data_IF_382424284954
#
_entry.id   IF_382424284954
#
_cell.length_a   1.000
_cell.length_b   1.000
_cell.length_c   1.000
_cell.angle_alpha   90.00
_cell.angle_beta   90.00
_cell.angle_gamma   90.00
#
_symmetry.space_group_name_H-M   'P 1'
#
loop_
_entity.id
_entity.type
_entity.pdbx_description
1 polymer ?
#
# COMPACT_ATOMS: atom_id res chain seq x y z
N UNK A 1 9.65 31.90 -1.30
CA UNK A 1 9.81 30.79 -2.12
C UNK A 1 10.73 29.59 -1.15
N UNK A 2 12.19 30.42 -0.26
CA UNK A 2 13.17 29.29 0.16
C UNK A 2 11.92 28.97 2.14
N UNK A 3 11.28 30.00 2.21
CA UNK A 3 11.06 29.55 3.69
C UNK A 3 9.90 28.50 3.89
N UNK A 4 8.97 28.45 2.38
CA UNK A 4 7.95 27.39 2.06
C UNK A 4 8.67 25.85 1.73
N UNK A 5 9.73 25.82 1.43
CA UNK A 5 10.55 24.47 0.84
C UNK A 5 11.06 24.33 2.16
N UNK A 6 11.32 25.15 3.09
CA UNK A 6 12.13 24.64 4.69
C UNK A 6 10.80 23.45 5.74
N UNK A 7 9.51 24.15 5.37
CA UNK A 7 7.95 23.94 6.14
C UNK A 7 7.69 22.93 5.91
N UNK A 8 7.58 22.72 4.25
CA UNK A 8 7.35 21.21 3.57
C UNK A 8 8.38 20.45 3.75
N UNK A 9 9.44 20.42 4.36
CA UNK A 9 10.78 19.61 4.51
C UNK A 9 10.51 19.26 5.92
N UNK A 10 10.36 20.44 6.78
CA UNK A 10 10.46 20.01 7.91
C UNK A 10 9.10 18.74 8.21
N UNK A 11 8.10 19.03 7.57
CA UNK A 11 6.44 18.20 7.91
C UNK A 11 6.74 16.83 7.47
N UNK A 12 7.61 16.56 5.97
CA UNK A 12 8.34 15.29 5.75
C UNK A 12 9.09 14.67 5.99
N UNK A 13 9.76 15.16 7.42
CA UNK A 13 10.94 14.96 8.29
C UNK A 13 10.05 14.30 9.64
N UNK A 14 9.29 15.55 9.92
CA UNK A 14 8.53 14.66 11.08
C UNK A 14 7.50 13.36 10.78
N UNK A 15 6.99 12.96 9.62
CA UNK A 15 6.44 12.06 9.33
C UNK A 15 7.06 11.04 9.11
N UNK A 16 8.23 11.05 8.48
CA UNK A 16 9.27 10.57 8.06
C UNK A 16 9.89 9.79 9.59
N UNK A 17 10.50 10.79 10.48
CA UNK A 17 10.56 10.24 11.94
C UNK A 17 10.24 9.50 12.65
N UNK A 18 8.52 10.23 12.62
CA UNK A 18 7.89 8.87 13.30
C UNK A 18 7.65 7.31 13.09
N UNK A 19 7.14 7.07 11.97
CA UNK A 19 7.41 5.54 11.88
C UNK A 19 8.55 5.16 11.56
N UNK A 20 9.54 5.99 11.99
CA UNK A 20 11.21 5.26 12.23
C UNK A 20 11.58 5.47 13.29
N UNK A 21 11.22 6.13 14.44
CA UNK A 21 10.82 5.66 15.86
C UNK A 21 10.23 4.85 16.44
N UNK A 22 8.89 4.29 15.65
CA UNK A 22 8.21 3.33 15.74
C UNK A 22 8.18 2.15 15.04
N UNK A 23 9.28 1.85 14.69
CA UNK A 23 9.70 1.04 13.56
C UNK A 23 9.34 -0.82 13.52
N UNK A 24 9.61 -0.91 15.12
CA UNK A 24 9.39 -2.31 15.98
C UNK A 24 8.21 -2.70 15.92
N UNK A 25 6.91 -1.50 16.28
CA UNK A 25 5.59 -1.54 15.98
C UNK A 25 5.00 -1.48 14.88
N UNK A 26 5.01 -0.83 13.61
CA UNK A 26 4.79 -0.11 12.07
C UNK A 26 5.16 -1.26 11.23
N UNK A 27 6.48 -1.97 11.48
CA UNK A 27 6.82 -2.60 10.07
C UNK A 27 7.25 -4.04 10.80
N UNK A 28 7.54 -4.35 11.84
CA UNK A 28 7.90 -5.57 12.32
C UNK A 28 6.44 -6.71 12.14
N UNK A 29 5.67 -5.91 12.51
CA UNK A 29 4.59 -6.93 12.73
C UNK A 29 3.87 -7.29 11.14
N UNK A 30 4.52 -7.01 10.13
CA UNK A 30 3.70 -6.74 8.57
C UNK A 30 4.79 -8.40 8.42
N UNK A 31 6.17 -8.01 9.03
CA UNK A 31 7.35 -8.69 8.46
C UNK A 31 7.07 -10.28 9.11
N UNK A 32 7.10 -10.22 10.29
CA UNK A 32 6.27 -11.22 11.00
C UNK A 32 5.21 -12.14 10.50
N UNK A 33 4.00 -11.93 10.13
CA UNK A 33 2.99 -11.92 9.72
C UNK A 33 3.18 -12.43 8.17
N UNK A 34 3.86 -12.22 7.59
CA UNK A 34 4.53 -12.39 6.12
C UNK A 34 4.94 -13.57 6.02
N UNK A 35 6.49 -13.84 6.96
CA UNK A 35 6.84 -14.76 7.59
C UNK A 35 6.14 -16.39 7.68
N UNK A 36 5.29 -15.71 9.21
CA UNK A 36 4.27 -16.67 8.95
C UNK A 36 3.49 -17.53 7.74
N UNK A 37 2.76 -16.26 7.37
CA UNK A 37 2.63 -16.95 6.16
C UNK A 37 2.82 -17.72 4.95
N UNK A 38 4.46 -17.62 4.78
CA UNK A 38 5.07 -18.41 3.46
C UNK A 38 5.25 -19.48 4.02
N UNK A 39 5.43 -19.64 5.51
CA UNK A 39 6.42 -20.75 6.30
C UNK A 39 4.91 -21.89 6.61
N UNK A 40 4.13 -21.63 6.86
CA UNK A 40 2.51 -22.54 6.63
C UNK A 40 1.92 -22.81 5.49
N UNK A 41 1.88 -21.52 4.63
CA UNK A 41 1.53 -21.68 3.56
C UNK A 41 2.63 -22.76 2.27
N UNK A 42 3.78 -21.90 2.59
CA UNK A 42 4.79 -23.02 1.79
C UNK A 42 4.96 -24.59 2.06
N UNK A 43 4.70 -24.59 3.46
CA UNK A 43 4.93 -26.23 4.39
C UNK A 43 3.33 -27.04 3.83
N UNK A 44 2.61 -26.61 3.67
CA UNK A 44 0.81 -27.01 3.65
C UNK A 44 0.74 -27.19 2.57
N UNK A 45 1.20 -25.94 1.73
CA UNK A 45 0.41 -26.53 0.25
C UNK A 45 1.65 -26.54 -0.85
N UNK A 46 2.96 -27.00 -0.37
CA UNK A 46 4.16 -27.24 -1.14
C UNK A 46 3.90 -28.07 -2.06
N UNK A 47 3.00 -27.57 -2.88
CA UNK A 47 2.77 -28.76 -4.39
C UNK A 47 2.95 -27.09 -5.71
N UNK A 48 3.54 -27.72 -6.65
CA UNK A 48 3.35 -27.06 -7.89
C UNK A 48 1.53 -26.72 -8.10
N UNK A 49 1.69 -25.15 -8.09
CA UNK A 49 0.53 -24.89 -8.80
C UNK A 49 0.48 -24.16 -10.14
N UNK A 50 -0.08 -24.67 -11.14
CA UNK A 50 -0.69 -23.95 -12.23
C UNK A 50 -1.42 -22.78 -12.15
N UNK A 51 -0.09 -21.47 -12.87
CA UNK A 51 -0.55 -20.26 -12.78
C UNK A 51 -0.72 -19.77 -14.06
N UNK A 52 -1.49 -19.59 -14.99
CA UNK A 52 -1.10 -19.73 -16.58
C UNK A 52 -0.79 -20.20 -17.16
N UNK A 53 -0.79 -21.25 -17.42
CA UNK A 53 0.05 -22.35 -17.95
C UNK A 53 1.75 -22.53 -17.33
N UNK A 54 1.90 -22.17 -16.51
CA UNK A 54 3.22 -22.74 -16.04
C UNK A 54 3.29 -23.12 -14.82
N UNK A 55 3.96 -24.13 -14.19
CA UNK A 55 3.56 -24.62 -13.17
C UNK A 55 5.07 -23.73 -11.83
N UNK A 56 4.30 -23.60 -11.11
CA UNK A 56 5.28 -22.61 -10.11
C UNK A 56 5.27 -22.69 -8.96
N UNK A 57 5.84 -22.62 -7.79
CA UNK A 57 6.22 -22.97 -6.74
C UNK A 57 5.18 -22.37 -5.88
N UNK A 58 4.28 -22.83 -5.11
CA UNK A 58 3.19 -21.84 -4.70
C UNK A 58 3.83 -21.01 -3.92
N UNK A 59 4.66 -21.09 -3.00
CA UNK A 59 5.38 -20.25 -2.15
C UNK A 59 6.20 -19.01 -3.20
N UNK A 60 6.35 -19.41 -4.03
CA UNK A 60 7.11 -18.57 -4.65
C UNK A 60 5.73 -17.15 -5.12
N UNK A 61 4.68 -18.07 -5.93
CA UNK A 61 3.38 -17.67 -5.81
C UNK A 61 3.05 -16.55 -5.32
N UNK A 62 2.85 -16.58 -3.56
CA UNK A 62 1.92 -16.01 -2.95
C UNK A 62 2.89 -14.64 -2.62
N UNK A 63 4.28 -14.95 -2.43
CA UNK A 63 5.15 -13.75 -1.92
C UNK A 63 4.63 -11.89 -2.68
N UNK A 64 4.51 -12.09 -3.73
CA UNK A 64 4.08 -10.77 -4.41
C UNK A 64 2.77 -10.03 -3.84
N UNK A 65 1.86 -10.80 -4.01
CA UNK A 65 0.63 -10.67 -3.17
C UNK A 65 0.68 -10.06 -1.44
N UNK A 66 1.70 -11.38 -0.53
CA UNK A 66 1.72 -10.65 0.79
C UNK A 66 2.80 -9.30 0.50
N UNK A 67 3.53 -8.93 0.25
CA UNK A 67 4.36 -8.17 -0.13
C UNK A 67 3.00 -7.06 -0.34
N UNK A 68 2.59 -6.91 -1.26
CA UNK A 68 1.36 -5.98 -1.33
C UNK A 68 0.22 -5.80 -0.58
N UNK A 69 -0.15 -6.66 0.23
CA UNK A 69 -0.76 -6.60 1.30
C UNK A 69 -0.52 -5.96 2.31
N UNK A 70 1.16 -6.32 2.85
CA UNK A 70 1.62 -5.45 3.95
C UNK A 70 1.99 -4.21 3.33
N UNK A 71 2.23 -3.92 2.33
CA UNK A 71 2.48 -2.32 1.98
C UNK A 71 1.02 -1.17 1.62
N UNK A 72 -0.16 -2.14 1.19
CA UNK A 72 -1.10 -1.36 1.27
C UNK A 72 -1.80 -0.87 2.87
N UNK A 73 -1.59 -2.11 3.90
CA UNK A 73 -2.31 -1.34 5.23
C UNK A 73 -0.99 -0.68 5.79
N UNK A 74 0.40 -0.77 5.32
CA UNK A 74 1.30 -0.45 6.36
C UNK A 74 1.20 1.70 5.66
N UNK A 75 1.19 1.71 4.37
CA UNK A 75 1.35 3.04 3.79
C UNK A 75 0.08 4.13 4.12
N UNK A 76 -1.47 2.93 4.11
CA UNK A 76 -2.81 3.63 4.25
C UNK A 76 -2.78 4.27 6.22
N UNK A 77 -2.10 3.03 6.77
CA UNK A 77 -2.30 3.24 8.23
C UNK A 77 -1.29 4.66 8.84
N UNK A 78 -0.32 4.52 7.94
CA UNK A 78 0.93 6.00 8.50
C UNK A 78 0.40 6.87 8.43
N UNK A 79 -0.64 6.86 6.87
CA UNK A 79 -1.29 8.35 6.83
C UNK A 79 -2.39 8.99 7.65
N UNK A 80 -2.90 7.77 7.78
CA UNK A 80 -4.93 7.85 8.20
C UNK A 80 -4.33 8.43 9.83
N UNK A 81 -3.77 7.37 10.47
CA UNK A 81 -2.74 7.65 11.89
C UNK A 81 -2.45 8.81 12.29
N UNK A 82 -1.84 9.42 11.38
CA UNK A 82 -0.79 10.70 11.10
C UNK A 82 -1.95 12.00 11.07
N UNK A 83 -2.53 11.80 10.32
CA UNK A 83 -3.96 12.35 10.24
C UNK A 83 -4.71 12.95 11.24
N UNK A 84 -5.42 12.03 11.74
CA UNK A 84 -5.94 11.87 12.76
C UNK A 84 -5.15 12.18 14.36
N UNK A 85 -3.90 12.03 14.39
CA UNK A 85 -3.20 12.57 15.53
C UNK A 85 -3.16 14.03 15.34
N UNK A 86 -2.69 14.66 14.39
CA UNK A 86 -2.85 16.07 13.85
C UNK A 86 -3.73 16.40 14.24
N UNK A 87 -5.33 15.50 14.18
CA UNK A 87 -6.56 16.35 14.65
C UNK A 87 -6.39 16.58 16.10
N UNK A 88 -6.26 15.20 16.63
CA UNK A 88 -6.55 14.80 18.43
C UNK A 88 -5.89 16.11 19.12
N UNK A 89 -4.57 16.32 18.46
CA UNK A 89 -3.55 17.00 19.10
C UNK A 89 -3.57 18.32 19.18
N UNK A 90 -4.27 18.84 18.29
CA UNK A 90 -4.63 20.46 17.82
C UNK A 90 -3.60 20.78 16.96
N UNK A 91 -2.34 19.87 16.25
CA UNK A 91 -1.35 19.97 15.85
C UNK A 91 -2.05 20.92 14.18
N UNK A 92 -3.13 20.48 13.31
CA UNK A 92 -3.61 20.86 12.73
C UNK A 92 -3.71 22.15 12.27
N UNK A 93 -4.21 22.99 13.18
CA UNK A 93 -4.58 24.09 13.32
C UNK A 93 -3.18 24.69 12.94
N UNK A 94 -2.24 24.54 14.08
CA UNK A 94 -0.45 25.29 13.33
C UNK A 94 -0.05 24.80 12.59
N UNK A 95 -0.21 23.93 12.12
CA UNK A 95 -0.03 23.39 10.24
C UNK A 95 -0.74 24.54 9.38
N UNK A 96 -1.95 24.78 9.24
CA UNK A 96 -3.02 25.58 8.81
C UNK A 96 -2.30 26.91 9.07
N UNK A 97 -1.78 27.66 9.87
CA UNK A 97 -1.34 28.81 10.40
C UNK A 97 -0.07 29.08 8.90
N UNK A 98 0.56 28.05 9.32
CA UNK A 98 1.77 28.30 8.35
C UNK A 98 1.63 28.21 6.69
N UNK A 99 2.34 29.15 6.11
CA UNK A 99 2.27 29.51 4.86
C UNK A 99 2.77 28.24 3.49
N UNK A 100 1.88 27.01 4.08
CA UNK A 100 2.01 25.56 3.23
C UNK A 100 0.41 26.17 2.93
N UNK A 101 0.38 25.51 1.25
CA UNK A 101 -0.96 25.51 0.68
C UNK A 101 -1.33 24.09 1.30
N UNK A 102 -2.52 23.36 0.78
CA UNK A 102 -3.78 21.93 1.03
C UNK A 102 -2.61 21.23 0.10
N UNK A 103 -2.31 21.64 -0.67
CA UNK A 103 -1.57 20.37 -2.01
C UNK A 103 -0.10 20.02 -1.06
N UNK A 104 0.78 20.74 -0.72
CA UNK A 104 2.09 20.64 0.03
C UNK A 104 1.78 19.69 1.05
N UNK A 105 0.63 20.30 2.26
CA UNK A 105 0.19 19.50 3.17
C UNK A 105 -0.31 18.32 3.27
N UNK A 106 -1.78 18.34 2.15
CA UNK A 106 -1.28 16.75 1.77
C UNK A 106 -0.09 15.70 1.29
N UNK A 107 0.67 16.27 0.60
CA UNK A 107 1.63 15.62 -0.58
C UNK A 107 2.71 15.27 0.89
N UNK A 108 2.91 16.37 1.94
CA UNK A 108 3.88 15.75 2.66
C UNK A 108 3.51 14.37 4.16
N UNK A 109 1.96 14.23 4.08
CA UNK A 109 1.64 13.32 4.48
C UNK A 109 1.48 12.29 3.46
N UNK A 110 1.37 12.12 2.43
CA UNK A 110 1.75 11.31 1.54
C UNK A 110 3.08 10.70 0.98
N UNK A 111 3.80 11.29 1.28
CA UNK A 111 5.66 11.10 1.10
C UNK A 111 5.69 10.40 2.50
N UNK A 112 5.07 10.34 3.80
CA UNK A 112 5.70 9.37 4.94
C UNK A 112 4.76 8.57 4.69
N UNK A 113 3.86 8.39 4.42
CA UNK A 113 3.26 6.80 3.34
C UNK A 113 3.69 6.28 2.56
N UNK A 114 4.10 6.53 1.75
CA UNK A 114 5.24 6.20 0.37
C UNK A 114 6.12 5.45 1.50
N UNK A 115 7.29 6.53 2.04
CA UNK A 115 8.09 6.30 2.64
C UNK A 115 8.11 4.68 3.80
N UNK A 116 7.08 4.71 4.51
CA UNK A 116 7.11 3.41 4.92
C UNK A 116 6.49 2.74 4.13
N UNK A 117 5.09 2.48 3.38
CA UNK A 117 5.22 1.44 2.61
C UNK A 117 6.40 0.73 1.76
N UNK A 118 6.95 1.52 1.44
CA UNK A 118 8.43 1.16 0.56
C UNK A 118 9.45 0.64 1.49
N UNK A 119 9.68 1.02 2.93
CA UNK A 119 10.16 0.48 3.40
C UNK A 119 9.68 -0.81 4.12
N UNK A 120 8.25 -0.97 4.67
CA UNK A 120 8.02 -2.18 4.43
C UNK A 120 7.91 -3.45 3.23
N UNK A 121 7.96 -2.64 1.99
CA UNK A 121 8.26 -3.89 1.31
C UNK A 121 9.44 -4.32 0.87
N UNK A 122 10.23 -3.24 0.79
CA UNK A 122 11.84 -3.75 1.10
C UNK A 122 12.15 -4.45 2.33
N UNK A 123 11.75 -4.19 3.52
CA UNK A 123 11.88 -5.43 4.05
C UNK A 123 11.64 -6.68 4.35
N UNK A 124 10.18 -6.85 3.83
CA UNK A 124 9.84 -8.56 3.37
C UNK A 124 10.42 -9.37 2.20
N UNK A 125 11.02 -8.08 0.96
CA UNK A 125 11.71 -8.76 0.10
C UNK A 125 12.91 -9.43 0.50
N UNK A 126 13.48 -8.70 1.37
CA UNK A 126 14.70 -8.83 1.93
C UNK A 126 14.74 -10.04 2.77
N UNK A 127 13.33 -10.47 3.48
CA UNK A 127 13.53 -11.19 4.40
C UNK A 127 13.14 -12.66 3.76
N UNK A 128 12.45 -12.60 2.65
CA UNK A 128 11.92 -13.12 1.45
C UNK A 128 13.57 -13.78 1.09
N UNK A 129 14.53 -13.30 0.71
CA UNK A 129 15.72 -13.97 -0.16
C UNK A 129 16.34 -15.03 0.84
N UNK A 130 15.79 -14.78 2.30
CA UNK A 130 16.35 -16.05 3.35
C UNK A 130 15.53 -16.70 3.63
N UNK A 131 14.70 -16.48 3.73
CA UNK A 131 13.01 -17.69 3.80
C UNK A 131 12.79 -18.44 2.70
N UNK A 132 12.57 -17.91 1.80
CA UNK A 132 12.11 -18.54 0.67
C UNK A 132 13.04 -19.35 -0.54
N UNK A 133 13.41 -20.43 -0.28
CA UNK A 133 14.78 -20.71 -1.59
C UNK A 133 14.36 -20.43 -3.16
N UNK A 134 15.00 -20.10 -3.52
CA UNK A 134 14.97 -20.25 -5.31
C UNK A 134 13.81 -18.68 -5.66
N UNK A 135 13.57 -17.84 -4.43
CA UNK A 135 12.87 -16.70 -4.33
C UNK A 135 13.85 -15.83 -5.40
N UNK A 136 13.81 -15.35 -7.21
CA UNK A 136 14.49 -14.32 -7.43
C UNK A 136 13.32 -12.92 -7.98
N UNK A 137 14.37 -12.33 -8.67
CA UNK A 137 13.35 -10.75 -8.52
C UNK A 137 13.65 -10.52 -10.27
N UNK A 138 12.91 -10.69 -10.98
CA UNK A 138 13.28 -10.67 -12.62
C UNK A 138 13.52 -9.42 -12.89
N UNK A 139 12.87 -8.54 -12.39
CA UNK A 139 12.83 -6.98 -12.55
C UNK A 139 12.62 -5.74 -11.15
N UNK A 140 13.70 -5.70 -11.00
CA UNK A 140 13.71 -4.71 -9.63
C UNK A 140 13.28 -3.46 -10.03
N UNK A 141 13.59 -2.77 -11.39
CA UNK A 141 13.26 -1.52 -11.28
C UNK A 141 11.09 -1.27 -11.53
N UNK A 142 10.50 -2.25 -12.41
CA UNK A 142 9.27 -2.04 -11.78
C UNK A 142 8.83 -2.97 -10.75
N UNK A 143 9.17 -3.70 -10.17
CA UNK A 143 8.97 -3.91 -8.35
C UNK A 143 8.94 -2.77 -7.78
N UNK A 144 10.01 -1.92 -7.76
CA UNK A 144 9.86 -0.93 -6.94
C UNK A 144 9.04 0.30 -7.46
N UNK A 145 8.74 0.70 -8.94
CA UNK A 145 7.74 1.32 -8.93
C UNK A 145 6.37 1.06 -8.34
N UNK A 146 5.98 -0.07 -8.45
CA UNK A 146 5.26 -0.67 -8.25
C UNK A 146 4.33 -0.72 -6.76
N UNK A 147 5.75 -0.48 -5.78
CA UNK A 147 5.68 -0.19 -4.40
C UNK A 147 5.53 0.84 -4.07
N UNK A 148 6.10 1.73 -4.67
CA UNK A 148 5.84 3.30 -4.77
C UNK A 148 4.19 3.82 -5.26
N UNK A 149 3.71 2.73 -6.41
CA UNK A 149 2.37 3.84 -6.78
C UNK A 149 1.16 3.31 -5.97
N UNK A 150 1.23 1.84 -5.00
CA UNK A 150 0.98 1.35 -4.23
C UNK A 150 0.63 1.80 -3.24
N UNK A 151 1.76 2.14 -2.65
CA UNK A 151 2.26 3.10 -1.35
C UNK A 151 1.39 4.29 -1.59
N UNK A 152 1.67 5.09 -2.84
CA UNK A 152 0.87 6.68 -2.74
C UNK A 152 -0.51 6.45 -3.21
N UNK A 153 -0.79 5.31 -4.05
CA UNK A 153 -2.43 5.27 -4.03
C UNK A 153 -2.68 5.47 -2.10
N UNK A 154 -2.78 4.34 -1.32
CA UNK A 154 -3.11 3.91 -0.21
C UNK A 154 -2.82 4.94 1.02
N UNK A 155 -1.84 5.65 0.77
CA UNK A 155 -0.96 6.56 1.47
C UNK A 155 -2.71 8.06 1.47
N UNK A 156 -2.71 7.94 -0.26
CA UNK A 156 -3.92 9.27 -0.47
C UNK A 156 -4.84 8.78 -0.13
N UNK A 157 -5.54 7.43 0.07
CA UNK A 157 -6.76 7.09 0.85
C UNK A 157 -6.84 7.15 2.11
N UNK A 158 -5.46 7.10 2.91
CA UNK A 158 -5.05 7.21 4.23
C UNK A 158 -5.34 8.20 4.57
N UNK A 159 -4.62 9.12 3.76
CA UNK A 159 -5.31 10.83 4.53
C UNK A 159 -6.49 11.20 3.97
N UNK A 160 -7.25 10.87 3.34
CA UNK A 160 -8.90 10.63 3.07
C UNK A 160 -9.45 10.70 4.35
N UNK A 161 -9.28 9.39 4.83
CA UNK A 161 -10.31 8.62 5.62
C UNK A 161 -9.38 9.55 7.13
N UNK A 162 -8.42 9.65 7.13
CA UNK A 162 -7.71 10.50 8.72
C UNK A 162 -8.25 12.00 8.54
N UNK A 163 -8.76 12.65 7.77
CA UNK A 163 -9.62 14.02 7.64
C UNK A 163 -10.94 13.38 8.41
N UNK A 164 -11.69 12.15 7.98
CA UNK A 164 -13.04 12.06 7.90
C UNK A 164 -13.07 11.05 9.21
N UNK A 165 -12.17 11.17 9.69
CA UNK A 165 -11.74 9.85 11.00
C UNK A 165 -12.16 10.14 12.18
N UNK A 166 -13.27 10.24 13.22
CA UNK A 166 -13.72 10.60 14.57
C UNK A 166 -13.06 9.50 15.82
N UNK A 167 -12.69 8.36 15.47
CA UNK A 167 -11.72 7.77 16.63
C UNK A 167 -11.04 6.63 15.36
N UNK A 168 -9.67 6.17 16.12
CA UNK A 168 -9.10 5.00 15.81
C UNK A 168 -9.88 4.02 15.03
N UNK A 169 -11.55 3.59 15.79
CA UNK A 169 -12.02 2.46 15.36
C UNK A 169 -12.26 2.70 13.33
N UNK A 170 -12.65 3.98 13.32
CA UNK A 170 -12.81 4.51 12.04
C UNK A 170 -11.63 4.20 10.69
N UNK A 171 -10.73 4.33 11.54
CA UNK A 171 -9.53 3.84 10.41
C UNK A 171 -9.40 2.40 10.41
N UNK A 172 -9.72 1.21 11.11
CA UNK A 172 -9.78 -0.22 11.42
C UNK A 172 -10.77 -0.37 10.92
N UNK A 173 -12.16 0.02 10.59
CA UNK A 173 -13.19 -0.36 9.80
C UNK A 173 -12.87 -0.41 8.33
N UNK A 174 -12.14 0.45 8.04
CA UNK A 174 -11.23 0.70 6.40
C UNK A 174 -10.84 -0.76 6.37
N UNK A 175 -9.59 -1.08 7.08
CA UNK A 175 -8.83 -1.87 6.79
C UNK A 175 -9.37 -3.22 6.97
N UNK A 176 -10.70 -3.48 7.89
CA UNK A 176 -10.81 -5.00 7.92
C UNK A 176 -12.00 -5.22 6.90
N UNK A 177 -13.20 -3.88 6.80
CA UNK A 177 -13.90 -4.54 5.93
C UNK A 177 -13.75 -4.08 4.66
N UNK A 178 -12.81 -3.39 4.02
CA UNK A 178 -12.92 -2.22 2.43
C UNK A 178 -11.57 -3.75 2.12
N UNK A 179 -10.21 -2.93 2.90
CA UNK A 179 -9.15 -3.55 2.07
C UNK A 179 -8.80 -4.96 2.05
N UNK A 180 -9.67 -5.45 3.57
CA UNK A 180 -9.21 -7.18 3.77
C UNK A 180 -10.39 -8.07 2.38
N UNK A 181 -11.64 -7.33 1.96
CA UNK A 181 -11.85 -8.23 1.09
C UNK A 181 -11.92 -7.55 -0.64
N UNK A 182 -10.73 -6.45 -0.38
CA UNK A 182 -10.52 -5.86 -1.74
C UNK A 182 -8.78 -6.94 -1.95
N UNK A 183 -8.34 -6.99 -0.78
CA UNK A 183 -6.99 -7.88 -1.24
C UNK A 183 -7.10 -9.11 -1.62
N UNK A 184 -7.92 -9.84 -0.84
CA UNK A 184 -8.60 -11.39 -0.97
C UNK A 184 -9.01 -11.73 -2.38
N UNK A 185 -9.95 -10.63 -2.78
CA UNK A 185 -10.77 -10.49 -4.32
C UNK A 185 -9.39 -10.25 -5.30
N UNK A 186 -8.53 -9.55 -4.59
CA UNK A 186 -7.23 -9.06 -5.91
C UNK A 186 -6.26 -10.23 -6.03
N UNK A 187 -6.39 -11.28 -5.25
CA UNK A 187 -5.98 -12.47 -6.56
C UNK A 187 -4.51 -12.73 -5.18
N UNK A 188 -4.24 -11.80 -4.19
CA UNK A 188 -3.36 -12.35 -3.19
C UNK A 188 -2.83 -14.02 -3.12
N UNK A 189 -3.80 -15.25 -3.03
CA UNK A 189 -3.20 -15.93 -2.46
C UNK A 189 -3.66 -16.89 -3.48
N UNK A 190 -4.44 -16.93 -4.55
CA UNK A 190 -4.84 -17.90 -5.39
C UNK A 190 -5.14 -16.82 -6.75
N UNK A 191 -4.92 -17.47 -8.18
CA UNK A 191 -5.43 -16.97 -9.68
C UNK A 191 -6.72 -16.44 -9.37
N UNK A 192 -7.04 -15.56 -10.07
CA UNK A 192 -8.28 -15.29 -10.37
C UNK A 192 -8.91 -15.98 -11.43
N UNK A 193 -8.41 -16.42 -12.22
CA UNK A 193 -8.97 -17.10 -12.99
C UNK A 193 -9.58 -18.49 -12.45
N UNK A 194 -9.27 -18.69 -11.48
CA UNK A 194 -9.66 -20.37 -10.65
C UNK A 194 -10.81 -19.83 -9.75
N UNK A 195 -11.68 -18.40 -9.52
CA UNK A 195 -12.84 -18.40 -9.49
C UNK A 195 -13.66 -18.40 -9.87
N UNK A 196 -15.30 -19.13 -9.64
CA UNK A 196 -16.44 -19.44 -9.99
C UNK A 196 -16.96 -17.89 -10.27
N UNK A 197 -17.87 -18.13 -11.68
CA UNK A 197 -18.54 -17.18 -12.02
C UNK A 197 -19.82 -16.46 -10.82
N UNK A 198 -19.77 -15.50 -10.22
CA UNK A 198 -19.21 -14.18 -11.04
C UNK A 198 -17.95 -13.54 -10.42
N UNK A 199 -17.71 -14.36 -9.46
CA UNK A 199 -16.11 -13.59 -8.35
C UNK A 199 -14.94 -13.27 -9.68
N UNK A 200 -14.67 -13.98 -10.13
CA UNK A 200 -13.77 -13.98 -11.05
C UNK A 200 -13.71 -12.47 -12.03
N UNK A 201 -14.85 -12.11 -12.44
CA UNK A 201 -15.90 -10.84 -12.94
C UNK A 201 -15.54 -9.60 -12.02
N UNK A 202 -16.34 -10.10 -10.95
CA UNK A 202 -15.82 -8.67 -9.97
C UNK A 202 -14.24 -8.51 -9.49
N UNK A 203 -13.56 -9.70 -8.86
CA UNK A 203 -12.35 -9.35 -9.10
C UNK A 203 -11.60 -8.61 -10.43
N UNK A 204 -11.35 -8.49 -11.32
CA UNK A 204 -11.03 -8.04 -12.51
C UNK A 204 -11.40 -6.42 -12.15
N UNK A 205 -12.70 -5.67 -12.31
CA UNK A 205 -12.79 -4.75 -11.62
C UNK A 205 -11.90 -3.91 -9.93
N UNK A 206 -11.55 -5.03 -9.38
CA UNK A 206 -11.12 -4.12 -8.42
C UNK A 206 -9.75 -3.62 -8.66
N UNK A 207 -9.10 -2.76 -8.21
CA UNK A 207 -7.93 -2.51 -8.60
C UNK A 207 -7.03 -2.80 -7.76
N UNK A 208 -7.07 -3.78 -7.09
CA UNK A 208 -6.30 -4.20 -6.28
C UNK A 208 -5.64 -5.64 -7.21
N UNK A 209 -6.28 -6.14 -7.70
CA UNK A 209 -6.00 -6.99 -8.68
C UNK A 209 -5.05 -6.93 -9.56
N UNK A 210 -5.29 -5.28 -10.29
CA UNK A 210 -3.98 -5.01 -11.33
C UNK A 210 -3.03 -4.45 -10.71
N UNK A 211 -2.68 -4.18 -9.31
CA UNK A 211 -1.73 -3.55 -8.19
C UNK A 211 -0.98 -5.19 -8.04
N UNK A 212 -2.06 -6.37 -7.85
CA UNK A 212 -1.16 -7.33 -7.00
C UNK A 212 -0.35 -7.95 -8.31
N UNK A 213 -1.56 -8.27 -9.65
CA UNK A 213 -0.81 -9.00 -10.49
C UNK A 213 0.50 -8.26 -11.13
N UNK A 214 0.31 -6.92 -11.20
CA UNK A 214 1.37 -5.98 -11.87
C UNK A 214 2.67 -6.09 -11.22
N UNK A 215 2.87 -6.34 -9.90
CA UNK A 215 3.70 -6.40 -8.77
C UNK A 215 4.34 -8.04 -9.26
N UNK A 216 3.15 -9.10 -9.13
CA UNK A 216 3.65 -10.44 -9.69
C UNK A 216 4.30 -10.48 -10.92
N UNK A 217 4.05 -9.88 -12.14
CA UNK A 217 3.92 -10.02 -13.53
C UNK A 217 6.04 -9.18 -13.10
N UNK A 218 5.82 -8.18 -12.15
CA UNK A 218 7.54 -7.28 -12.21
C UNK A 218 8.58 -8.15 -11.41
N UNK A 219 8.17 -9.35 -10.59
CA UNK A 219 9.01 -10.31 -9.48
C UNK A 219 9.33 -11.16 -9.85
N UNK A 220 8.22 -11.83 -10.75
CA UNK A 220 7.93 -13.45 -10.83
C UNK A 220 8.17 -13.59 -12.65
N UNK A 221 7.20 -12.64 -13.28
CA UNK A 221 7.52 -12.37 -14.64
C UNK A 221 6.15 -13.81 -15.21
N UNK A 222 5.16 -13.55 -13.99
CA UNK A 222 3.98 -14.62 -13.99
C UNK A 222 2.83 -13.76 -14.26
N UNK A 223 1.89 -14.58 -15.02
CA UNK A 223 0.50 -13.29 -15.52
C UNK A 223 -0.42 -14.35 -15.65
N UNK A 224 -1.41 -13.40 -15.06
CA UNK A 224 -3.02 -14.41 -15.55
C UNK A 224 -3.35 -14.04 -16.41
N UNK A 225 -4.27 -15.08 -17.21
CA UNK A 225 -4.81 -14.82 -18.82
C UNK A 225 -5.71 -13.47 -18.79
N UNK A 226 -5.20 -12.76 -19.30
CA UNK A 226 -5.74 -11.14 -19.99
C UNK A 226 -5.04 -10.46 -19.04
N UNK A 227 -3.72 -10.82 -18.21
CA UNK A 227 -3.16 -9.33 -17.75
C UNK A 227 -2.37 -8.21 -18.84
N UNK A 228 -3.33 -7.18 -18.92
CA UNK A 228 -1.37 -6.10 -19.40
C UNK A 228 -1.04 -5.75 -18.15
N UNK A 229 0.36 -5.58 -18.38
CA UNK A 229 1.37 -4.85 -17.91
C UNK A 229 0.78 -3.70 -17.46
N UNK A 230 0.73 -2.90 -19.01
CA UNK A 230 0.62 -1.45 -19.47
C UNK A 230 -0.82 -0.85 -18.61
N UNK A 231 -1.57 -1.40 -19.02
CA UNK A 231 -3.65 -1.50 -18.18
C UNK A 231 -3.00 -1.63 -17.14
N UNK A 232 -2.15 -2.36 -16.26
CA UNK A 232 -1.74 -2.23 -14.60
C UNK A 232 -1.15 -0.97 -14.07
N UNK A 233 -0.29 -0.53 -15.26
CA UNK A 233 0.56 0.28 -14.66
C UNK A 233 -0.27 1.52 -14.84
N UNK A 234 -1.30 2.32 -15.97
CA UNK A 234 -1.98 2.85 -15.90
C UNK A 234 -3.17 3.24 -15.41
N UNK A 235 -3.68 1.70 -14.57
CA UNK A 235 -4.49 1.95 -13.82
C UNK A 235 -4.32 2.19 -11.99
N UNK A 236 -3.11 1.84 -11.87
CA UNK A 236 -2.36 2.30 -10.73
C UNK A 236 -1.88 3.86 -10.65
N UNK A 237 -1.60 4.50 -12.13
CA UNK A 237 -1.31 5.67 -11.97
C UNK A 237 -2.76 6.62 -11.43
N UNK A 238 -3.70 6.12 -12.33
CA UNK A 238 -5.05 6.81 -12.15
C UNK A 238 -5.85 6.63 -10.93
N UNK A 239 -5.37 6.02 -10.11
CA UNK A 239 -5.86 5.49 -8.75
C UNK A 239 -4.58 6.37 -7.80
N UNK A 240 -3.86 5.97 -8.07
CA UNK A 240 -2.73 7.22 -7.56
C UNK A 240 -3.36 8.96 -7.76
N UNK A 241 -3.14 9.62 -9.12
CA UNK A 241 -3.25 10.90 -9.00
C UNK A 241 -4.82 11.02 -8.73
N UNK A 242 -6.47 10.50 -8.44
CA UNK A 242 -7.15 10.60 -8.40
C UNK A 242 -7.23 10.58 -6.87
N UNK A 243 -6.61 9.79 -5.99
CA UNK A 243 -7.15 9.77 -5.06
C UNK A 243 -5.86 10.77 -3.97
N UNK A 244 -4.89 11.03 -5.04
CA UNK A 244 -3.85 12.17 -4.18
C UNK A 244 -4.91 13.80 -4.88
N UNK A 245 -5.85 14.28 -5.42
CA UNK A 245 -6.39 15.02 -5.85
C UNK A 245 -7.17 14.92 -5.09
N UNK A 246 -8.13 13.91 -4.91
CA UNK A 246 -9.26 14.55 -3.81
C UNK A 246 -8.65 14.54 -1.90
N UNK A 247 -7.46 14.29 -1.84
CA UNK A 247 -6.97 14.39 -0.40
C UNK A 247 -6.52 15.95 -0.41
N UNK A 248 -5.72 16.41 -1.27
CA UNK A 248 -5.68 17.81 -1.62
C UNK A 248 -6.58 18.40 -1.53
N UNK A 249 -7.55 18.22 -2.38
CA UNK A 249 -8.91 19.19 -2.47
C UNK A 249 -9.62 19.04 -1.18
N UNK A 250 -9.29 18.83 -0.15
CA UNK A 250 -10.59 17.91 1.06
C UNK A 250 -9.65 18.85 2.11
N UNK A 251 -8.18 18.83 2.06
CA UNK A 251 -7.16 19.80 3.26
C UNK A 251 -7.22 21.31 2.68
N UNK A 252 -7.80 21.63 1.47
CA UNK A 252 -7.28 23.32 0.88
C UNK A 252 -8.49 23.73 1.02
N UNK A 253 -9.68 22.80 1.03
CA UNK A 253 -11.07 23.45 1.45
C UNK A 253 -11.48 23.61 3.38
N UNK A 254 -10.16 23.16 4.28
CA UNK A 254 -10.91 22.77 5.36
C UNK A 254 -11.91 21.95 5.84
N UNK A 255 -12.18 21.17 4.96
CA UNK A 255 -13.36 20.09 5.05
C UNK A 255 -12.99 19.60 5.95
N UNK A 256 -13.96 19.24 7.23
CA UNK A 256 -14.01 18.87 8.91
C UNK A 256 -12.57 18.75 9.77
N UNK A 257 -11.71 19.71 9.08
CA UNK A 257 -10.24 20.18 9.96
C UNK A 257 -10.59 21.05 11.00
N UNK A 258 -11.63 21.85 10.95
CA UNK A 258 -12.00 22.89 11.76
C UNK A 258 -13.34 21.88 12.78
N UNK A 259 -12.92 21.72 14.29
CA UNK A 259 -14.02 21.33 14.91
C UNK A 259 -14.67 22.03 15.29
#
# INVERSE_FOLDING_TARGET
MQLINRNFYSLVRRETARFLALYNQTVMPGLISTALYILVFGKALGKKIDAGGLEVNYTLYIIPGLIMMAVINNAYQNSSSSMMQAKFLNFLDDILITPLSGLEISFAYIVGGILRGVVTGLSIIIMCYFIAPGFEISNYFATLIYIILVSWTFSSIGVIVGVFAKSWDHIGIFTTFIFMPLTMLGGVFWSVSWLPYPWGLISKFNPVYWMVNGLRYAMLDIVDENFSFELSLMICLLFCLLFSFIASYLISKGYRIKS
#
